data_IF_561229780160
#
_entry.id   IF_561229780160
#
_cell.length_a   1.000
_cell.length_b   1.000
_cell.length_c   1.000
_cell.angle_alpha   90.00
_cell.angle_beta   90.00
_cell.angle_gamma   90.00
#
_symmetry.space_group_name_H-M   'P 1'
#
loop_
_entity.id
_entity.type
_entity.pdbx_description
1 polymer ?
#
# COMPACT_ATOMS: atom_id res chain seq x y z
N UNK A 1 14.94 23.83 -25.08
CA UNK A 1 14.60 22.84 -23.88
C UNK A 1 15.65 22.29 -23.23
N UNK A 2 16.76 22.29 -23.85
CA UNK A 2 17.63 21.40 -22.98
C UNK A 2 18.20 21.94 -21.29
N UNK A 3 17.95 23.70 -21.27
CA UNK A 3 18.05 24.29 -20.29
C UNK A 3 17.00 24.26 -19.40
N UNK A 4 15.73 23.73 -19.42
CA UNK A 4 15.10 23.28 -18.54
C UNK A 4 14.78 21.74 -17.88
N UNK A 5 15.61 21.21 -18.38
CA UNK A 5 15.80 19.83 -17.72
C UNK A 5 16.71 19.75 -17.12
N UNK A 6 18.24 20.74 -17.46
CA UNK A 6 18.90 20.62 -16.17
C UNK A 6 18.34 21.43 -15.01
N UNK A 7 17.47 22.52 -14.66
CA UNK A 7 17.58 22.85 -13.47
C UNK A 7 16.33 22.05 -12.84
N UNK A 8 15.11 21.31 -13.87
CA UNK A 8 14.83 20.12 -12.41
C UNK A 8 15.56 18.86 -11.88
N UNK A 9 16.82 18.71 -12.75
CA UNK A 9 17.59 17.61 -12.10
C UNK A 9 18.31 18.22 -11.21
N UNK A 10 18.85 19.56 -11.14
CA UNK A 10 19.24 20.28 -10.35
C UNK A 10 18.60 20.66 -8.83
N UNK A 11 17.51 20.67 -8.83
CA UNK A 11 16.43 20.53 -7.80
C UNK A 11 16.34 19.08 -7.11
N UNK A 12 16.30 18.39 -7.89
CA UNK A 12 16.52 16.88 -7.23
C UNK A 12 17.64 16.64 -6.54
N UNK A 13 19.08 17.15 -6.86
CA UNK A 13 20.36 16.57 -6.89
C UNK A 13 20.82 17.85 -5.23
N UNK A 14 20.19 18.95 -5.36
CA UNK A 14 20.38 19.80 -4.17
C UNK A 14 19.89 19.45 -2.74
N UNK A 15 18.99 18.08 -2.39
CA UNK A 15 18.73 17.04 -1.92
C UNK A 15 19.20 16.47 -0.61
N UNK A 16 20.33 16.15 -1.58
CA UNK A 16 21.24 15.15 -0.91
C UNK A 16 22.71 15.65 -0.53
N UNK A 17 22.74 16.92 -0.30
CA UNK A 17 24.29 17.26 0.29
C UNK A 17 23.87 18.00 1.71
N UNK A 18 22.79 18.16 2.34
CA UNK A 18 22.76 18.46 3.63
C UNK A 18 23.42 16.83 4.48
N UNK A 19 24.84 17.10 4.65
CA UNK A 19 24.91 15.67 5.27
C UNK A 19 24.53 15.96 7.16
N UNK A 20 24.01 16.06 7.13
CA UNK A 20 22.90 15.70 8.90
C UNK A 20 22.86 14.34 8.86
N UNK A 21 23.64 13.55 9.53
CA UNK A 21 23.39 12.59 9.96
C UNK A 21 21.95 12.32 10.67
N UNK A 22 21.04 11.73 9.77
CA UNK A 22 19.57 11.40 10.09
C UNK A 22 19.66 10.60 11.39
N UNK A 23 19.81 11.49 12.47
CA UNK A 23 19.49 10.37 13.33
C UNK A 23 18.00 10.08 13.47
N UNK A 24 17.97 8.56 14.28
CA UNK A 24 17.13 8.21 14.37
C UNK A 24 16.22 8.49 16.18
N UNK A 25 14.88 9.13 15.63
CA UNK A 25 13.75 9.48 16.17
C UNK A 25 12.70 8.85 16.49
N UNK A 26 12.66 8.02 17.93
CA UNK A 26 12.07 6.98 18.29
C UNK A 26 10.64 8.10 17.90
N UNK A 27 10.42 8.69 18.69
CA UNK A 27 8.78 9.37 18.97
C UNK A 27 8.22 9.70 17.32
N UNK A 28 9.32 9.76 16.10
CA UNK A 28 8.41 10.38 15.12
C UNK A 28 8.24 9.06 14.26
N UNK A 29 8.80 7.65 14.83
CA UNK A 29 8.11 6.74 14.16
C UNK A 29 7.14 5.95 14.88
N UNK A 30 7.38 6.25 16.32
CA UNK A 30 5.66 5.63 16.93
C UNK A 30 4.43 6.88 16.49
N UNK A 31 4.74 7.98 16.23
CA UNK A 31 4.00 9.07 15.98
C UNK A 31 3.28 8.37 14.24
N UNK A 32 4.88 7.94 13.23
CA UNK A 32 4.07 7.05 12.20
C UNK A 32 2.69 6.45 11.88
N UNK A 33 3.54 4.69 13.64
CA UNK A 33 2.49 3.78 13.49
C UNK A 33 0.91 4.17 14.32
N UNK A 34 1.14 5.15 15.18
CA UNK A 34 -0.26 5.40 15.71
C UNK A 34 -0.54 6.38 14.94
N UNK A 35 -0.04 7.25 13.53
CA UNK A 35 -0.78 7.83 12.62
C UNK A 35 -1.46 6.81 11.61
N UNK A 36 -0.93 5.26 11.58
CA UNK A 36 -1.32 4.18 10.61
C UNK A 36 -2.18 3.49 10.92
N UNK A 37 -2.30 3.51 12.49
CA UNK A 37 -3.87 2.46 13.07
C UNK A 37 -4.97 3.82 13.02
N UNK A 38 -4.62 4.85 13.65
CA UNK A 38 -5.75 5.80 13.45
C UNK A 38 -6.20 5.70 11.76
N UNK A 39 -5.56 5.60 10.77
CA UNK A 39 -5.92 5.65 9.29
C UNK A 39 -6.60 4.21 9.06
N UNK A 40 -6.24 2.99 9.51
CA UNK A 40 -6.50 1.94 9.66
C UNK A 40 -8.30 1.90 10.71
N UNK A 41 -8.37 2.72 11.44
CA UNK A 41 -9.48 2.88 12.11
C UNK A 41 -10.79 4.11 11.45
N UNK A 42 -10.21 4.07 10.22
CA UNK A 42 -10.97 5.10 9.60
C UNK A 42 -12.50 4.99 9.75
N UNK A 43 -14.02 5.11 9.82
CA UNK A 43 -14.92 4.57 9.44
C UNK A 43 -15.25 4.17 8.08
N UNK A 44 -14.41 5.63 7.24
CA UNK A 44 -14.70 4.99 5.66
C UNK A 44 -13.45 6.04 4.76
N UNK A 45 -12.86 5.89 3.67
CA UNK A 45 -11.62 6.28 3.19
C UNK A 45 -11.72 5.88 1.43
N UNK A 46 -11.56 6.56 1.09
CA UNK A 46 -10.73 6.87 -0.55
C UNK A 46 -9.63 6.44 -0.67
N UNK A 47 -8.68 5.72 -1.08
CA UNK A 47 -7.16 5.13 -1.54
C UNK A 47 -7.06 5.09 -2.80
N UNK A 48 -6.23 6.51 -3.29
CA UNK A 48 -6.33 6.29 -4.74
C UNK A 48 -4.57 5.90 -4.44
N UNK A 49 -3.92 5.07 -5.93
CA UNK A 49 -1.99 4.91 -5.68
C UNK A 49 -2.32 4.20 -6.86
N UNK A 50 -0.93 3.57 -6.80
CA UNK A 50 0.20 3.51 -7.88
C UNK A 50 0.63 2.35 -7.34
N UNK A 51 1.46 1.05 -7.81
CA UNK A 51 2.60 0.35 -7.54
C UNK A 51 3.47 -0.01 -8.34
N UNK A 52 4.50 0.71 -8.98
CA UNK A 52 5.13 1.09 -10.05
C UNK A 52 6.23 -0.02 -10.06
N UNK A 53 6.15 -0.99 -10.78
CA UNK A 53 7.43 -2.02 -11.18
C UNK A 53 8.36 -1.42 -12.47
N UNK A 54 9.39 -1.65 -12.66
CA UNK A 54 10.22 -1.06 -13.97
C UNK A 54 10.06 -1.30 -14.86
N UNK A 55 8.88 -2.24 -15.83
CA UNK A 55 8.56 -2.48 -16.73
C UNK A 55 6.77 -2.10 -16.97
N UNK A 56 6.33 -2.36 -15.61
CA UNK A 56 4.71 -2.10 -15.48
C UNK A 56 4.13 -1.38 -14.01
N UNK A 57 2.95 -1.13 -13.99
CA UNK A 57 2.06 0.04 -13.37
C UNK A 57 0.99 -0.25 -13.14
N UNK A 58 0.54 -0.41 -11.50
CA UNK A 58 -1.07 -0.88 -11.27
C UNK A 58 -1.47 0.31 -10.57
N UNK A 59 -2.80 0.97 -11.19
CA UNK A 59 -3.26 2.04 -10.73
C UNK A 59 -4.70 1.24 -9.62
N UNK A 60 -4.47 2.18 -8.55
CA UNK A 60 -4.97 1.44 -7.61
C UNK A 60 -6.51 2.51 -7.04
N UNK A 61 -7.71 2.21 -7.04
CA UNK A 61 -8.94 2.90 -6.80
C UNK A 61 -9.41 2.18 -5.45
N UNK A 62 -9.57 2.48 -4.42
CA UNK A 62 -10.47 1.65 -3.22
C UNK A 62 -11.16 2.50 -2.50
N UNK A 63 -12.34 2.34 -2.67
CA UNK A 63 -13.43 2.93 -1.51
C UNK A 63 -13.55 2.12 -0.27
N UNK A 64 -14.06 2.31 0.71
CA UNK A 64 -13.71 1.12 2.00
C UNK A 64 -14.96 2.21 3.11
N UNK A 65 -15.51 1.50 3.41
CA UNK A 65 -16.92 1.59 4.45
C UNK A 65 -17.03 0.67 5.63
N UNK A 66 -16.42 1.05 6.67
CA UNK A 66 -16.47 -0.11 8.19
C UNK A 66 -17.34 0.76 9.55
N UNK A 67 -18.32 1.29 9.26
CA UNK A 67 -19.18 1.30 10.07
C UNK A 67 -19.77 0.29 11.13
N UNK A 68 -20.77 -0.39 10.28
CA UNK A 68 -21.72 -1.53 10.80
C UNK A 68 -21.70 -2.55 10.37
N UNK A 69 -21.14 -2.77 8.84
CA UNK A 69 -20.69 -3.65 8.01
C UNK A 69 -19.00 -3.51 7.28
N UNK A 70 -18.46 -4.09 6.88
CA UNK A 70 -17.24 -3.85 5.88
C UNK A 70 -17.74 -4.14 4.72
N UNK A 71 -17.80 -2.97 3.75
CA UNK A 71 -17.89 -2.62 1.95
C UNK A 71 -16.02 -2.18 1.69
N UNK A 72 -16.23 -2.70 0.82
CA UNK A 72 -15.55 -2.42 -0.21
C UNK A 72 -15.41 -2.34 -1.36
N UNK A 73 -15.30 -1.26 -2.36
CA UNK A 73 -15.36 -1.27 -3.62
C UNK A 73 -13.64 -0.52 -3.82
N UNK A 74 -12.90 -2.09 -5.19
CA UNK A 74 -11.64 -1.24 -5.28
C UNK A 74 -11.56 -1.87 -6.88
N UNK A 75 -10.87 -1.32 -7.65
CA UNK A 75 -10.65 -1.55 -9.44
C UNK A 75 -8.90 -1.07 -9.17
N UNK A 76 -8.49 -1.97 -9.99
CA UNK A 76 -7.10 -2.20 -10.18
C UNK A 76 -6.78 -1.85 -11.96
N UNK A 77 -6.25 -1.25 -11.96
CA UNK A 77 -5.58 -1.05 -13.80
C UNK A 77 -4.19 -1.03 -14.05
N UNK A 78 -4.05 -2.10 -14.93
CA UNK A 78 -2.37 -2.55 -15.41
C UNK A 78 -1.75 -2.01 -16.58
N UNK A 79 -0.67 -0.78 -16.57
CA UNK A 79 -0.14 -0.28 -17.03
C UNK A 79 1.34 -1.41 -17.71
N UNK A 80 0.94 -1.99 -18.84
CA UNK A 80 2.42 -2.83 -19.29
C UNK A 80 3.05 -2.12 -20.64
N UNK A 81 3.85 -1.88 -20.57
CA UNK A 81 4.42 -0.39 -21.87
C UNK A 81 3.41 0.18 -22.45
N UNK A 82 2.91 -0.30 -23.53
CA UNK A 82 1.93 0.67 -24.72
C UNK A 82 0.72 0.05 -24.24
N UNK A 83 0.57 -1.22 -23.35
CA UNK A 83 -0.83 -1.82 -23.20
C UNK A 83 -1.18 -1.35 -22.08
N UNK A 84 -2.76 -1.19 -21.78
CA UNK A 84 -3.44 -0.17 -20.63
C UNK A 84 -4.84 -0.94 -20.29
N UNK A 85 -5.01 -1.77 -19.33
CA UNK A 85 -6.24 -2.37 -19.04
C UNK A 85 -6.99 -1.67 -17.47
N UNK A 86 -7.83 -0.84 -18.27
CA UNK A 86 -8.08 0.01 -16.71
C UNK A 86 -9.17 -1.12 -15.46
N UNK A 87 -9.48 -2.36 -15.77
CA UNK A 87 -10.46 -2.87 -15.15
C UNK A 87 -9.66 -4.34 -15.32
N UNK A 88 -8.25 -4.34 -14.76
CA UNK A 88 -7.61 -5.52 -14.63
C UNK A 88 -8.05 -6.34 -13.98
N UNK A 89 -8.57 -5.90 -12.47
CA UNK A 89 -8.98 -6.61 -11.28
C UNK A 89 -10.45 -5.78 -10.72
N UNK A 90 -11.33 -6.20 -10.61
CA UNK A 90 -11.68 -5.44 -9.37
C UNK A 90 -12.48 -6.46 -8.18
N UNK A 91 -12.55 -5.51 -7.04
CA UNK A 91 -13.13 -6.75 -6.57
C UNK A 91 -13.82 -5.65 -5.31
N UNK A 92 -15.13 -6.54 -4.32
CA UNK A 92 -16.25 -5.67 -3.72
C UNK A 92 -16.52 -6.64 -2.77
N UNK A 93 -16.29 -6.17 -1.64
CA UNK A 93 -16.70 -6.66 -0.44
C UNK A 93 -18.54 -5.83 0.09
N UNK A 94 -19.55 -6.61 -0.34
CA UNK A 94 -20.93 -6.14 0.08
C UNK A 94 -21.88 -7.01 0.60
N UNK A 95 -22.55 -6.68 1.87
CA UNK A 95 -23.41 -7.57 2.48
C UNK A 95 -23.03 -9.03 2.65
N UNK A 96 -21.60 -9.29 3.04
CA UNK A 96 -21.43 -10.25 3.78
C UNK A 96 -20.51 -11.04 2.59
N UNK A 97 -21.16 -10.50 1.21
CA UNK A 97 -20.38 -11.21 0.51
C UNK A 97 -19.20 -10.52 -0.43
N UNK A 98 -17.96 -11.52 -1.08
CA UNK A 98 -16.72 -11.06 -1.89
C UNK A 98 -17.27 -11.07 -3.44
N UNK A 99 -17.22 -10.37 -4.04
CA UNK A 99 -17.28 -10.18 -5.61
C UNK A 99 -16.14 -9.82 -6.20
N UNK A 100 -15.60 -11.02 -7.05
CA UNK A 100 -13.69 -10.42 -7.98
C UNK A 100 -14.93 -10.68 -9.62
N UNK A 101 -14.39 -9.55 -10.18
CA UNK A 101 -14.05 -9.56 -11.42
C UNK A 101 -12.40 -9.44 -11.89
N UNK A 102 -12.18 -10.64 -12.89
CA UNK A 102 -10.51 -10.79 -13.30
C UNK A 102 -10.72 -10.65 -14.21
N UNK A 103 -10.68 -9.76 -15.48
CA UNK A 103 -10.65 -9.71 -16.88
C UNK A 103 -11.32 -10.21 -17.15
N UNK A 104 -13.04 -10.04 -16.96
CA UNK A 104 -14.31 -10.29 -17.01
C UNK A 104 -14.84 -11.29 -16.79
N UNK A 105 -13.95 -12.41 -15.97
CA UNK A 105 -14.46 -13.70 -14.88
C UNK A 105 -15.10 -12.96 -13.82
N UNK A 106 -16.27 -13.31 -13.69
CA UNK A 106 -16.98 -12.20 -12.62
C UNK A 106 -17.32 -13.84 -11.46
N UNK A 107 -17.15 -13.93 -10.29
CA UNK A 107 -16.89 -14.44 -9.28
C UNK A 107 -17.73 -14.40 -8.16
N UNK A 108 -18.05 -14.85 -6.75
CA UNK A 108 -18.57 -14.34 -6.19
C UNK A 108 -18.73 -15.62 -5.02
N UNK A 109 -18.49 -15.13 -3.75
CA UNK A 109 -18.01 -16.32 -2.44
C UNK A 109 -18.30 -15.31 -1.46
N UNK A 110 -18.32 -15.74 0.21
CA UNK A 110 -18.53 -15.35 1.20
C UNK A 110 -17.28 -14.56 2.20
N UNK A 111 -17.39 -13.65 2.89
CA UNK A 111 -16.23 -13.24 3.09
C UNK A 111 -15.27 -14.49 3.99
N UNK A 112 -15.94 -14.93 4.75
CA UNK A 112 -15.58 -16.16 5.77
C UNK A 112 -14.28 -16.70 4.58
N UNK A 113 -14.46 -17.14 3.49
CA UNK A 113 -13.77 -17.97 2.87
C UNK A 113 -12.34 -16.67 2.59
N UNK A 114 -12.19 -15.87 2.88
CA UNK A 114 -10.56 -14.77 2.66
C UNK A 114 -10.78 -14.38 4.29
N UNK A 115 -11.30 -15.09 5.47
CA UNK A 115 -10.75 -14.82 6.57
C UNK A 115 -11.42 -13.67 7.16
N UNK A 116 -12.11 -13.01 6.53
CA UNK A 116 -13.27 -11.77 7.15
C UNK A 116 -14.25 -12.33 7.43
N UNK A 117 -14.81 -11.31 8.67
CA UNK A 117 -16.72 -10.99 8.37
C UNK A 117 -17.27 -10.17 8.24
N UNK A 118 -18.34 -10.21 8.27
CA UNK A 118 -19.38 -9.20 8.17
C UNK A 118 -19.11 -7.96 8.53
N UNK A 119 -18.61 -7.70 9.90
CA UNK A 119 -18.37 -6.86 10.46
C UNK A 119 -16.82 -6.56 11.31
N UNK A 120 -15.95 -7.06 10.38
CA UNK A 120 -14.48 -6.98 10.51
C UNK A 120 -14.17 -5.73 10.28
N UNK A 121 -13.28 -5.60 11.03
CA UNK A 121 -12.44 -3.48 10.78
C UNK A 121 -11.09 -4.22 10.36
N UNK A 122 -10.91 -2.99 9.27
CA UNK A 122 -9.30 -3.11 9.10
C UNK A 122 -8.17 -2.96 9.87
N UNK A 123 -8.24 -2.70 10.91
CA UNK A 123 -7.09 -2.30 12.06
C UNK A 123 -7.06 -3.69 12.73
N UNK A 124 -8.18 -4.70 12.52
CA UNK A 124 -7.53 -5.76 13.09
C UNK A 124 -6.81 -6.83 12.53
N UNK A 125 -6.42 -6.12 11.04
CA UNK A 125 -5.41 -6.92 10.08
C UNK A 125 -4.27 -5.84 9.83
N UNK A 126 -3.87 -5.06 10.98
CA UNK A 126 -2.33 -4.34 10.93
C UNK A 126 -1.68 -5.29 11.05
N UNK A 127 -0.83 -5.80 10.44
CA UNK A 127 0.67 -6.80 10.73
C UNK A 127 1.19 -5.92 11.49
N UNK A 128 1.26 -5.09 12.50
CA UNK A 128 2.29 -4.24 13.38
C UNK A 128 1.62 -3.96 14.78
N UNK A 129 0.77 -4.98 14.74
CA UNK A 129 -0.74 -4.52 16.08
C UNK A 129 0.53 -5.34 17.51
N UNK A 130 0.95 -6.64 17.23
CA UNK A 130 1.84 -7.45 18.16
C UNK A 130 2.77 -6.79 18.58
N UNK A 131 3.83 -5.58 17.93
CA UNK A 131 4.58 -5.81 17.71
C UNK A 131 5.08 -4.11 19.20
N UNK A 132 5.68 -4.46 20.23
CA UNK A 132 6.28 -3.47 21.01
C UNK A 132 7.20 -2.25 19.98
N UNK A 133 6.84 -1.15 21.54
CA UNK A 133 7.73 0.16 20.50
C UNK A 133 8.91 0.05 20.48
N UNK A 134 9.79 -0.56 21.36
CA UNK A 134 10.99 -1.13 20.52
C UNK A 134 11.17 -1.93 19.39
N UNK A 135 10.42 -2.98 19.38
CA UNK A 135 10.41 -3.69 18.09
C UNK A 135 9.63 -2.73 16.47
N UNK A 136 8.82 -1.61 16.71
CA UNK A 136 8.67 -0.93 15.67
C UNK A 136 9.38 0.14 15.56
N UNK A 137 10.09 0.55 16.49
CA UNK A 137 11.73 1.61 16.01
C UNK A 137 12.56 0.59 15.49
N UNK A 138 12.75 -0.77 15.88
CA UNK A 138 13.75 -1.04 15.00
C UNK A 138 13.48 -1.75 13.69
N UNK A 139 12.24 -1.24 12.72
CA UNK A 139 12.15 -1.33 11.64
C UNK A 139 12.38 -0.27 10.73
N UNK A 140 13.38 1.13 11.60
CA UNK A 140 13.80 2.01 10.77
C UNK A 140 15.06 2.01 11.55
N UNK A 141 16.17 2.44 10.38
CA UNK A 141 17.62 2.61 10.90
C UNK A 141 17.60 4.42 10.83
N UNK A 142 16.26 5.23 10.70
CA UNK A 142 16.65 6.95 10.33
C UNK A 142 15.10 7.31 10.15
N UNK A 143 15.32 8.43 11.27
CA UNK A 143 14.18 8.97 10.65
C UNK A 143 14.45 11.08 10.54
N UNK A 144 13.36 11.23 9.83
CA UNK A 144 13.22 12.64 9.60
C UNK A 144 12.14 13.35 9.45
N UNK A 145 11.42 14.50 10.32
CA UNK A 145 10.33 15.46 10.48
C UNK A 145 10.16 16.47 9.93
N UNK A 146 10.02 16.88 8.65
CA UNK A 146 10.09 18.60 8.08
C UNK A 146 8.45 18.81 8.12
N UNK A 147 8.12 19.41 8.76
CA UNK A 147 6.28 20.05 8.90
C UNK A 147 5.81 18.63 9.15
N UNK A 148 4.58 18.52 8.32
CA UNK A 148 3.35 17.40 8.60
C UNK A 148 4.64 15.95 7.81
N UNK A 149 5.71 16.01 6.98
CA UNK A 149 6.17 15.03 6.44
C UNK A 149 7.33 14.62 6.95
N UNK A 150 7.24 13.21 7.31
CA UNK A 150 8.32 12.19 8.10
C UNK A 150 8.57 11.48 6.72
N UNK A 151 9.96 11.03 6.98
CA UNK A 151 11.13 10.57 5.82
C UNK A 151 11.60 9.33 6.80
N UNK A 152 11.78 8.04 6.27
CA UNK A 152 12.32 7.20 7.10
C UNK A 152 13.40 6.32 6.18
N UNK A 153 14.74 5.86 6.65
CA UNK A 153 15.06 4.89 6.32
C UNK A 153 14.84 3.26 6.55
N UNK A 154 14.10 2.74 5.81
CA UNK A 154 13.79 1.29 6.85
C UNK A 154 15.06 0.58 6.50
N UNK A 155 14.93 -0.45 7.56
CA UNK A 155 16.22 -1.31 8.36
C UNK A 155 15.68 -2.77 6.94
N UNK A 156 16.49 -2.98 6.02
CA UNK A 156 15.99 -3.77 4.95
C UNK A 156 16.01 -5.34 5.42
N UNK A 157 16.99 -5.16 6.03
CA UNK A 157 16.67 -6.97 6.74
C UNK A 157 15.43 -7.51 7.68
N UNK A 158 15.18 -6.34 8.32
CA UNK A 158 13.90 -6.43 9.26
C UNK A 158 12.41 -6.40 7.71
N UNK A 159 12.62 -5.29 6.55
CA UNK A 159 11.51 -5.62 5.95
C UNK A 159 11.76 -6.32 5.42
N UNK A 160 12.69 -6.95 5.17
CA UNK A 160 12.90 -8.55 3.86
C UNK A 160 11.89 -9.32 4.84
N UNK A 161 12.37 -9.72 6.19
CA UNK A 161 11.45 -10.56 6.71
C UNK A 161 10.56 -10.84 6.95
N UNK A 162 9.67 -9.71 6.62
CA UNK A 162 7.86 -9.77 6.29
C UNK A 162 7.83 -10.01 5.05
N UNK A 163 8.68 -9.78 3.85
CA UNK A 163 8.11 -10.67 2.53
C UNK A 163 8.79 -11.20 2.40
N UNK A 164 8.87 -12.33 3.69
CA UNK A 164 9.97 -13.76 3.12
C UNK A 164 9.07 -14.54 2.58
N UNK A 165 7.67 -14.86 3.32
CA UNK A 165 6.68 -15.62 2.71
C UNK A 165 6.31 -15.60 1.12
N UNK A 166 6.85 -14.48 0.33
CA UNK A 166 6.83 -14.49 -1.27
C UNK A 166 7.77 -14.70 -2.03
N UNK A 167 9.48 -15.15 -1.29
CA UNK A 167 10.47 -15.89 -1.78
C UNK A 167 11.35 -15.57 -1.21
N UNK A 168 12.85 -15.95 -1.58
CA UNK A 168 13.62 -15.21 -0.58
C UNK A 168 14.04 -13.71 -1.62
N UNK A 169 14.31 -12.80 -0.38
CA UNK A 169 14.16 -11.37 -0.43
C UNK A 169 15.24 -10.90 -0.25
N UNK A 170 15.84 -10.04 -0.59
CA UNK A 170 17.30 -9.26 -0.19
C UNK A 170 17.21 -7.38 -0.94
N UNK A 171 17.03 -6.87 -0.01
CA UNK A 171 16.52 -5.58 -0.09
C UNK A 171 17.59 -4.75 0.16
N UNK A 172 18.06 -4.26 -0.77
CA UNK A 172 19.26 -3.04 -0.55
C UNK A 172 19.29 -1.88 -0.45
N UNK A 173 18.30 -1.08 -0.36
CA UNK A 173 17.34 0.07 0.13
C UNK A 173 15.78 -0.05 0.23
N UNK A 174 15.76 0.33 1.10
CA UNK A 174 14.50 1.20 0.99
C UNK A 174 13.85 2.30 1.95
N UNK A 175 13.02 3.22 1.73
CA UNK A 175 12.95 4.57 1.71
C UNK A 175 11.10 4.22 2.08
N UNK A 176 10.73 5.16 3.44
CA UNK A 176 9.33 5.39 3.05
C UNK A 176 9.38 7.17 3.60
N UNK A 177 8.28 7.81 2.69
CA UNK A 177 7.94 9.13 3.03
C UNK A 177 6.44 8.89 3.55
N UNK A 178 5.96 9.44 4.74
CA UNK A 178 4.25 9.63 5.18
C UNK A 178 4.21 11.50 4.93
N UNK A 179 3.03 11.60 4.83
CA UNK A 179 2.45 13.12 5.50
C UNK A 179 1.41 12.56 6.08
N UNK A 180 1.27 13.15 7.53
CA UNK A 180 0.37 13.12 8.84
C UNK A 180 -0.45 14.10 8.86
N UNK A 181 -1.28 14.13 8.74
CA UNK A 181 -2.23 15.30 9.11
C UNK A 181 -3.21 15.36 10.03
N UNK A 182 -3.67 15.67 10.96
CA UNK A 182 -4.69 15.73 12.58
C UNK A 182 -4.68 13.89 12.53
N UNK A 183 -3.25 13.53 12.77
CA UNK A 183 -2.79 12.30 13.47
C UNK A 183 -3.12 10.97 12.41
N UNK A 184 -3.69 11.18 11.27
CA UNK A 184 -3.95 10.64 10.44
C UNK A 184 -2.46 10.46 8.80
N UNK A 185 -2.52 9.23 7.99
CA UNK A 185 -1.69 9.29 6.92
C UNK A 185 -2.64 9.70 6.22
N UNK A 186 -1.89 10.57 5.33
CA UNK A 186 -3.12 11.48 4.41
C UNK A 186 -2.31 11.18 2.96
N UNK A 187 -1.26 10.99 2.67
CA UNK A 187 -0.07 10.55 1.59
C UNK A 187 0.82 9.50 2.09
N UNK A 188 1.14 8.34 1.64
CA UNK A 188 2.40 7.89 1.72
C UNK A 188 3.27 7.47 0.14
N UNK A 189 4.38 7.02 0.30
CA UNK A 189 5.42 6.73 -0.44
C UNK A 189 6.15 5.57 0.28
N UNK A 190 6.55 4.70 -0.32
CA UNK A 190 7.28 3.31 -0.60
C UNK A 190 7.82 2.87 -1.49
N UNK A 191 9.82 3.20 -1.56
CA UNK A 191 10.04 2.74 -2.22
C UNK A 191 11.57 1.78 -1.94
N UNK A 192 11.37 0.41 -2.72
CA UNK A 192 12.54 -0.37 -2.48
C UNK A 192 12.97 -0.92 -3.66
N UNK A 193 14.58 -1.25 -3.53
CA UNK A 193 15.37 -1.65 -4.50
C UNK A 193 15.84 -3.35 -3.53
N UNK A 194 15.98 -4.37 -5.06
CA UNK A 194 16.66 -5.56 -4.01
C UNK A 194 16.46 -6.64 -5.29
N UNK A 195 16.45 -7.34 -4.73
CA UNK A 195 16.83 -8.76 -5.47
C UNK A 195 15.73 -9.81 -5.28
N UNK A 196 14.67 -10.61 -5.73
CA UNK A 196 14.39 -11.64 -5.96
C UNK A 196 14.85 -12.86 -5.90
N UNK A 197 14.99 -14.47 -5.08
CA UNK A 197 14.77 -15.06 -5.90
C UNK A 197 13.88 -16.01 -5.26
N UNK A 198 13.43 -17.01 -6.58
CA UNK A 198 12.19 -18.01 -6.87
C UNK A 198 12.39 -18.89 -7.86
N UNK A 199 12.45 -20.28 -6.96
CA UNK A 199 12.89 -21.67 -7.64
C UNK A 199 14.95 -21.15 -8.36
N UNK A 200 15.58 -21.12 -7.92
CA UNK A 200 16.96 -20.80 -8.25
C UNK A 200 16.89 -19.79 -9.69
N UNK A 201 15.60 -18.66 -9.55
CA UNK A 201 16.10 -17.82 -10.70
C UNK A 201 15.64 -16.04 -10.01
N UNK A 202 16.74 -15.42 -10.53
CA UNK A 202 16.82 -14.08 -9.45
C UNK A 202 16.11 -13.19 -10.48
N UNK A 203 15.58 -12.10 -10.23
CA UNK A 203 15.14 -10.65 -10.97
C UNK A 203 15.22 -9.53 -9.75
N UNK A 204 15.60 -8.75 -10.12
CA UNK A 204 15.85 -7.55 -9.75
C UNK A 204 14.34 -6.71 -9.29
N UNK A 205 14.24 -6.15 -8.11
CA UNK A 205 13.05 -5.23 -7.93
C UNK A 205 13.26 -4.16 -7.51
N UNK A 206 12.47 -3.19 -8.38
CA UNK A 206 12.51 -1.86 -7.91
C UNK A 206 10.79 -1.19 -8.16
N UNK A 207 10.38 -1.17 -7.10
CA UNK A 207 9.26 -0.52 -6.27
C UNK A 207 9.15 0.25 -5.62
N UNK A 208 8.02 0.87 -6.55
CA UNK A 208 7.66 1.82 -5.88
C UNK A 208 5.96 2.29 -5.53
N UNK A 209 5.57 2.23 -4.12
CA UNK A 209 4.29 2.19 -3.98
C UNK A 209 4.14 3.43 -3.24
N UNK A 210 2.69 4.58 -4.35
CA UNK A 210 2.64 5.88 -3.64
C UNK A 210 0.81 5.65 -3.51
N UNK A 211 0.63 6.28 -2.22
CA UNK A 211 -1.10 5.61 -2.28
C UNK A 211 -1.49 7.66 -1.36
N UNK A 212 -2.55 7.75 -1.26
CA UNK A 212 -3.20 8.95 -1.17
C UNK A 212 -4.58 8.86 -0.84
N UNK A 213 -5.02 8.90 0.79
CA UNK A 213 -5.80 8.80 1.57
C UNK A 213 -6.65 9.84 1.76
N UNK A 214 -8.03 9.54 1.43
CA UNK A 214 -8.78 10.92 1.49
C UNK A 214 -10.37 10.18 2.18
N UNK A 215 -10.90 11.67 2.58
CA UNK A 215 -12.58 11.11 3.26
C UNK A 215 -13.15 10.37 2.26
N UNK A 216 -14.13 9.71 2.31
CA UNK A 216 -15.33 8.82 1.66
C UNK A 216 -16.46 9.69 2.29
N UNK A 217 -17.24 9.56 1.48
CA UNK A 217 -18.76 10.49 1.61
C UNK A 217 -19.71 8.94 1.26
N UNK A 218 -20.04 8.02 0.32
CA UNK A 218 -20.44 7.27 -0.30
C UNK A 218 -19.70 6.00 -0.80
N UNK A 219 -19.49 4.98 -1.06
CA UNK A 219 -19.31 3.86 -1.71
C UNK A 219 -19.91 3.89 -2.73
N UNK A 220 -19.72 3.69 -4.39
CA UNK A 220 -20.28 3.12 -5.35
C UNK A 220 -19.84 1.26 -6.04
N UNK A 221 -20.82 0.80 -5.98
CA UNK A 221 -21.01 -0.28 -6.38
C UNK A 221 -21.20 -0.55 -7.82
N UNK A 222 -21.14 -1.46 -8.77
CA UNK A 222 -21.53 -1.58 -9.83
C UNK A 222 -23.02 -2.01 -9.97
N UNK A 223 -23.55 -1.99 -10.75
CA UNK A 223 -25.44 -2.49 -11.06
C UNK A 223 -25.17 -3.64 -11.29
N UNK A 224 -24.69 -4.74 -11.58
CA UNK A 224 -24.60 -5.78 -12.45
C UNK A 224 -23.62 -6.68 -10.91
N UNK A 225 -23.43 -6.74 -9.75
CA UNK A 225 -23.01 -7.86 -8.82
C UNK A 225 -23.84 -8.77 -9.00
N UNK A 226 -25.12 -8.90 -9.09
CA UNK A 226 -26.16 -9.98 -9.07
C UNK A 226 -26.34 -11.17 -10.36
N UNK A 227 -24.78 -10.72 -11.51
CA UNK A 227 -24.44 -11.33 -12.24
C UNK A 227 -23.14 -12.01 -12.20
N UNK A 228 -22.81 -11.89 -11.08
CA UNK A 228 -21.52 -12.56 -10.45
C UNK A 228 -21.68 -14.30 -10.31
N UNK A 229 -21.24 -15.00 -10.86
CA UNK A 229 -21.15 -16.53 -10.85
C UNK A 229 -20.39 -17.00 -9.03
N UNK A 230 -21.70 -17.80 -8.32
CA UNK A 230 -21.21 -18.53 -7.21
C UNK A 230 -19.47 -19.19 -8.00
N UNK A 231 -18.35 -19.12 -6.69
CA UNK A 231 -17.17 -19.48 -7.23
C UNK A 231 -17.28 -21.35 -6.71
N UNK A 232 -17.47 -22.14 -7.83
CA UNK A 232 -17.68 -23.25 -7.65
C UNK A 232 -16.14 -23.76 -6.83
N UNK A 233 -16.52 -24.87 -5.63
CA UNK A 233 -15.46 -25.53 -5.14
C UNK A 233 -15.19 -26.42 -6.20
N UNK A 234 -13.43 -26.13 -6.64
CA UNK A 234 -12.67 -26.85 -7.42
C UNK A 234 -12.65 -28.59 -5.73
N UNK A 235 -13.23 -29.17 -6.38
CA UNK A 235 -13.11 -31.04 -6.06
C UNK A 235 -11.52 -31.44 -5.94
#
# INVERSE_FOLDING_TARGET
>A
MKKILTIILTCFLSLNLAGCSASKNNDDILAFFNALDNTLNLKSAQINGTLAMKDSKLNIDAQILQKDELQVSSSIGLVAGKNVQNNFLNFYIKDGKTYLNSMGTKTQSTVDKIGLKKNSKLNAYNPFLDLTDDQLCELFDSSKKENDTYTFKVNTSKLATLLDNMGSVKLDHATLVATIKNKKISHMILNFTGTQTVDDASADIDVSIELSIKKLYKINFPNDLDNYKNETAED
#
